data_IF_342607731985
#
_entry.id   IF_342607731985
#
_cell.length_a   1.000
_cell.length_b   1.000
_cell.length_c   1.000
_cell.angle_alpha   90.00
_cell.angle_beta   90.00
_cell.angle_gamma   90.00
#
_symmetry.space_group_name_H-M   'P 1'
#
loop_
_entity.id
_entity.type
_entity.pdbx_description
1 polymer ?
#
# COMPACT_ATOMS: atom_id res chain seq x y z
N UNK A 1 -18.40 27.27 11.02
CA UNK A 1 -19.40 26.32 9.89
C UNK A 1 -18.48 25.51 9.16
N UNK A 2 -18.57 24.05 9.12
CA UNK A 2 -19.35 23.25 9.17
C UNK A 2 -18.52 21.91 10.14
N UNK A 3 -19.55 21.53 10.77
CA UNK A 3 -19.07 19.84 10.98
C UNK A 3 -19.14 18.81 10.23
N UNK A 4 -18.00 18.25 9.95
CA UNK A 4 -18.03 17.48 8.73
C UNK A 4 -18.07 16.04 9.45
N UNK A 5 -19.43 15.94 9.25
CA UNK A 5 -20.06 14.25 9.04
C UNK A 5 -19.20 13.05 9.95
N UNK A 6 -20.21 12.87 10.76
CA UNK A 6 -19.64 11.87 12.12
C UNK A 6 -20.34 10.13 11.73
N UNK A 7 -20.64 10.18 10.39
CA UNK A 7 -21.45 8.49 9.69
C UNK A 7 -20.67 8.14 7.94
N UNK A 8 -20.57 9.11 7.72
CA UNK A 8 -20.13 8.74 6.46
C UNK A 8 -18.55 8.38 6.16
N UNK A 9 -18.07 7.41 5.39
CA UNK A 9 -16.60 7.10 5.54
C UNK A 9 -15.86 8.10 4.63
N UNK A 10 -14.41 8.40 5.17
CA UNK A 10 -13.17 9.48 4.32
C UNK A 10 -12.99 8.34 3.15
N UNK A 11 -13.07 9.21 2.04
CA UNK A 11 -13.22 8.86 0.37
C UNK A 11 -11.95 9.85 -0.07
N UNK A 12 -11.37 8.94 -1.19
CA UNK A 12 -10.16 10.22 -1.97
C UNK A 12 -11.13 11.44 -2.85
N UNK A 13 -12.41 11.26 -3.21
CA UNK A 13 -13.35 11.59 -3.47
C UNK A 13 -13.53 12.69 -2.38
N UNK A 14 -13.90 12.88 -1.28
CA UNK A 14 -14.54 13.44 -0.33
C UNK A 14 -13.11 14.38 -0.15
N UNK A 15 -12.23 13.75 0.45
CA UNK A 15 -10.56 14.49 0.30
C UNK A 15 -10.53 15.15 -0.25
N UNK A 16 -10.11 15.43 -1.68
CA UNK A 16 -10.50 16.44 -3.00
C UNK A 16 -11.17 17.30 -3.08
N UNK A 17 -12.99 17.00 -3.17
CA UNK A 17 -13.78 18.24 -2.49
C UNK A 17 -13.33 18.87 -1.82
N UNK A 18 -13.00 18.59 -0.69
CA UNK A 18 -12.63 19.37 0.70
C UNK A 18 -11.67 20.50 0.29
N UNK A 19 -10.27 19.70 -0.45
CA UNK A 19 -9.57 20.81 -0.77
C UNK A 19 -9.66 21.53 -1.46
N UNK A 20 -10.16 21.26 -2.56
CA UNK A 20 -10.69 21.78 -3.46
C UNK A 20 -11.29 23.14 -3.77
N UNK A 21 -12.02 22.96 -2.23
CA UNK A 21 -13.29 24.19 -1.75
C UNK A 21 -12.30 25.04 -0.46
N UNK A 22 -11.50 24.46 -0.11
CA UNK A 22 -10.59 25.18 0.92
C UNK A 22 -9.52 25.82 0.07
N UNK A 23 -9.18 25.97 -1.05
CA UNK A 23 -7.82 26.31 -1.93
C UNK A 23 -9.58 27.34 -2.41
N UNK A 24 -10.16 27.45 -3.39
CA UNK A 24 -11.10 28.17 -3.89
C UNK A 24 -11.55 29.38 -2.95
N UNK A 25 -11.68 28.83 -1.39
CA UNK A 25 -12.03 30.10 -0.33
C UNK A 25 -10.80 30.58 0.09
N UNK A 26 -9.74 30.45 -0.45
CA UNK A 26 -8.37 30.90 -0.18
C UNK A 26 -7.83 31.95 -1.71
N UNK A 27 -8.09 31.50 -2.49
CA UNK A 27 -7.91 32.03 -4.08
C UNK A 27 -6.86 31.46 -4.11
N UNK A 28 -6.67 30.01 -3.78
CA UNK A 28 -5.11 29.38 -4.11
C UNK A 28 -5.02 28.71 -4.98
N UNK A 29 -6.29 28.60 -5.82
CA UNK A 29 -6.04 27.85 -7.33
C UNK A 29 -4.80 28.71 -8.14
N UNK A 30 -4.16 29.68 -8.18
CA UNK A 30 -3.19 29.96 -8.95
C UNK A 30 -1.47 29.56 -8.49
N UNK A 31 -1.42 29.32 -7.38
CA UNK A 31 -0.33 28.93 -6.73
C UNK A 31 -0.17 26.95 -7.06
N UNK A 32 -1.82 26.58 -7.22
CA UNK A 32 -1.79 24.95 -7.30
C UNK A 32 -1.27 24.75 -8.51
N UNK A 33 -0.36 24.90 -9.15
CA UNK A 33 0.36 24.16 -10.14
C UNK A 33 0.28 22.94 -9.74
N UNK A 34 0.35 21.84 -10.83
CA UNK A 34 1.25 20.64 -11.08
C UNK A 34 2.56 20.75 -10.32
N UNK A 35 3.76 21.20 -10.57
CA UNK A 35 4.78 21.44 -10.01
C UNK A 35 4.70 21.75 -8.44
N UNK A 36 4.05 22.59 -8.29
CA UNK A 36 3.92 23.14 -7.20
C UNK A 36 3.59 22.22 -6.42
N UNK A 37 2.13 21.58 -6.32
CA UNK A 37 1.76 20.63 -5.65
C UNK A 37 2.99 19.55 -5.51
N UNK A 38 3.39 19.22 -6.48
CA UNK A 38 4.89 17.67 -6.45
C UNK A 38 5.97 18.46 -5.35
N UNK A 39 6.06 19.99 -5.47
CA UNK A 39 7.21 19.73 -4.67
C UNK A 39 6.78 20.39 -3.35
N UNK A 40 5.74 21.01 -2.97
CA UNK A 40 5.17 21.20 -1.65
C UNK A 40 4.66 19.34 -0.81
N UNK A 41 4.37 18.34 -2.02
CA UNK A 41 4.31 17.04 -1.53
C UNK A 41 5.89 16.77 -1.09
N UNK A 42 6.88 16.93 -2.04
CA UNK A 42 7.80 16.78 -1.18
C UNK A 42 9.07 17.01 -0.22
N UNK A 43 8.11 18.56 0.71
CA UNK A 43 8.44 18.51 1.55
C UNK A 43 8.02 18.40 2.44
N UNK A 44 6.68 17.81 2.33
CA UNK A 44 5.43 16.58 3.63
C UNK A 44 6.46 15.59 3.92
N UNK A 45 7.09 15.24 2.83
CA UNK A 45 7.98 13.26 2.70
C UNK A 45 8.80 14.31 3.69
N UNK A 46 9.99 15.09 3.48
CA UNK A 46 10.92 15.51 4.07
C UNK A 46 10.28 15.47 6.19
N UNK A 47 9.61 16.29 6.13
CA UNK A 47 8.63 16.72 7.33
C UNK A 47 8.54 15.45 8.10
N UNK A 48 7.66 14.46 7.52
CA UNK A 48 7.59 12.87 7.59
C UNK A 48 8.84 12.05 7.81
N UNK A 49 9.80 11.71 7.22
CA UNK A 49 11.11 11.79 7.16
C UNK A 49 11.75 12.21 8.80
N UNK A 50 11.68 13.38 8.87
CA UNK A 50 12.49 13.59 10.21
C UNK A 50 11.97 13.35 11.54
N UNK A 51 10.68 12.48 11.67
CA UNK A 51 10.27 12.40 12.45
C UNK A 51 10.93 10.99 12.40
N UNK A 52 11.37 10.56 11.70
CA UNK A 52 12.36 8.43 12.01
C UNK A 52 13.38 8.93 12.12
N UNK A 53 14.30 10.30 11.57
CA UNK A 53 15.59 10.04 11.13
C UNK A 53 16.72 9.56 12.22
N UNK A 54 16.15 9.83 13.61
CA UNK A 54 16.96 9.88 14.50
C UNK A 54 16.56 8.42 15.68
N UNK A 55 15.24 7.66 14.75
CA UNK A 55 14.42 6.50 15.20
C UNK A 55 15.54 5.51 14.62
N UNK A 56 15.96 4.49 15.62
CA UNK A 56 16.48 3.22 15.01
C UNK A 56 15.97 2.43 14.49
N UNK A 57 15.88 0.86 14.86
CA UNK A 57 14.43 -0.16 14.71
C UNK A 57 12.92 0.66 15.43
N UNK A 58 12.72 0.92 14.05
CA UNK A 58 10.75 0.93 14.91
C UNK A 58 9.78 -0.15 14.68
N UNK A 59 9.66 -0.29 16.33
CA UNK A 59 8.49 -1.90 15.95
C UNK A 59 7.66 -1.63 15.53
N UNK A 60 6.46 -1.70 14.85
CA UNK A 60 5.45 -2.04 14.45
C UNK A 60 4.28 -1.57 15.52
N UNK A 61 3.11 -0.77 15.12
CA UNK A 61 2.54 -0.31 16.33
C UNK A 61 3.17 0.81 17.06
N UNK A 62 3.86 1.31 17.42
CA UNK A 62 4.87 1.93 17.88
C UNK A 62 4.57 2.36 19.57
N UNK A 63 5.12 0.86 20.09
CA UNK A 63 4.65 1.16 21.41
C UNK A 63 5.66 1.78 22.36
N UNK A 64 6.83 2.30 21.99
CA UNK A 64 7.45 2.91 22.54
C UNK A 64 7.61 5.15 22.51
N UNK A 65 6.51 4.79 21.38
CA UNK A 65 5.94 6.58 21.23
C UNK A 65 4.77 7.23 22.31
N UNK A 66 5.29 8.20 22.37
CA UNK A 66 4.36 9.25 23.39
C UNK A 66 2.89 9.47 22.19
N UNK A 67 1.93 9.32 22.67
CA UNK A 67 0.69 9.99 21.85
C UNK A 67 0.74 11.07 21.06
N UNK A 68 1.42 12.46 21.50
CA UNK A 68 2.24 13.30 20.95
C UNK A 68 2.84 13.04 19.85
N UNK A 69 3.58 12.22 19.97
CA UNK A 69 4.79 11.40 18.81
C UNK A 69 3.77 11.19 17.23
N UNK A 70 2.75 10.26 18.19
CA UNK A 70 2.10 9.77 17.05
C UNK A 70 0.92 10.81 16.14
N UNK A 71 0.62 11.36 17.19
CA UNK A 71 -0.71 12.22 16.99
C UNK A 71 0.40 13.40 15.44
N UNK A 72 1.59 13.75 15.63
CA UNK A 72 2.53 14.53 14.65
C UNK A 72 2.92 13.88 13.51
N UNK A 73 2.69 12.07 14.03
CA UNK A 73 3.43 11.38 12.41
C UNK A 73 1.67 11.17 12.14
N UNK A 74 0.77 11.31 12.49
CA UNK A 74 -0.46 11.09 11.70
C UNK A 74 -0.65 12.77 11.44
N UNK A 75 -0.35 13.83 11.15
CA UNK A 75 -0.69 15.03 10.72
C UNK A 75 0.58 15.08 9.89
N UNK A 76 1.74 14.25 9.79
CA UNK A 76 3.06 14.56 8.71
C UNK A 76 2.33 13.02 7.47
N UNK A 77 1.67 12.31 7.93
CA UNK A 77 0.83 11.27 7.02
C UNK A 77 -0.10 12.12 6.33
N UNK A 78 -1.05 12.58 7.33
CA UNK A 78 -1.92 13.35 6.44
C UNK A 78 -1.79 15.07 5.50
N UNK A 79 -0.72 15.42 5.32
CA UNK A 79 0.00 16.69 4.51
C UNK A 79 0.34 15.69 3.23
N UNK A 80 1.17 14.55 3.22
CA UNK A 80 1.39 13.61 2.58
C UNK A 80 0.34 13.32 1.74
N UNK A 81 -1.14 13.00 2.55
CA UNK A 81 -2.29 12.14 1.69
C UNK A 81 -2.65 13.46 0.46
N UNK A 82 -2.99 14.39 1.25
CA UNK A 82 -3.41 15.90 0.56
C UNK A 82 -2.88 16.57 0.17
N UNK A 83 -1.62 16.62 -0.16
CA UNK A 83 -0.87 16.94 -1.16
C UNK A 83 -0.90 16.07 -2.62
N UNK A 84 -0.89 14.62 -2.52
CA UNK A 84 -1.31 13.61 -3.11
C UNK A 84 -2.42 13.44 -3.93
N UNK A 85 -3.31 13.66 -3.11
CA UNK A 85 -4.87 13.96 -3.76
C UNK A 85 -5.40 14.85 -4.15
N UNK A 86 -4.57 16.47 -4.17
CA UNK A 86 -4.46 17.88 -4.88
C UNK A 86 -3.82 17.55 -5.85
N UNK A 87 -2.98 16.87 -6.31
CA UNK A 87 -1.74 16.70 -7.23
C UNK A 87 -2.75 15.90 -8.10
N UNK A 88 -2.99 14.58 -8.19
CA UNK A 88 -4.08 14.22 -8.95
C UNK A 88 -4.94 14.40 -9.17
N UNK A 89 -5.88 15.31 -8.69
CA UNK A 89 -6.92 16.21 -9.12
C UNK A 89 -6.71 17.40 -10.03
N UNK A 90 -5.89 18.23 -9.86
CA UNK A 90 -4.60 18.82 -10.66
C UNK A 90 -4.53 18.22 -12.20
N UNK A 91 -3.65 17.29 -11.73
CA UNK A 91 -3.56 16.34 -13.33
C UNK A 91 -4.67 15.60 -14.07
N UNK A 92 -5.57 15.27 -13.66
CA UNK A 92 -7.29 15.29 -13.91
C UNK A 92 -7.04 13.40 -13.59
N UNK A 93 -6.19 12.72 -12.55
CA UNK A 93 -6.02 11.47 -12.38
C UNK A 93 -7.20 11.23 -11.40
N UNK A 94 -7.97 9.83 -12.18
CA UNK A 94 -8.34 9.31 -11.05
C UNK A 94 -7.57 7.50 -9.97
N UNK A 95 -7.23 8.98 -9.07
CA UNK A 95 -6.18 8.54 -7.90
C UNK A 95 -6.62 6.82 -7.38
N UNK A 96 -7.89 6.54 -7.16
CA UNK A 96 -9.07 5.65 -6.42
C UNK A 96 -8.47 4.55 -7.32
N UNK A 97 -8.97 4.67 -8.66
CA UNK A 97 -8.50 3.75 -9.88
C UNK A 97 -7.54 3.42 -10.48
N UNK A 98 -6.63 4.38 -10.50
CA UNK A 98 -5.13 4.43 -10.38
C UNK A 98 -4.19 3.53 -9.63
N UNK A 99 -4.82 3.20 -8.05
CA UNK A 99 -4.25 2.91 -6.74
C UNK A 99 -5.02 1.26 -7.01
N UNK A 100 -6.15 1.30 -7.30
CA UNK A 100 -6.62 -0.34 -7.83
C UNK A 100 -6.04 -0.80 -8.68
N UNK A 101 -5.77 -0.20 -10.29
CA UNK A 101 -5.21 -0.85 -10.76
C UNK A 101 -3.62 -1.27 -10.59
N UNK A 102 -2.97 -0.43 -9.78
CA UNK A 102 -1.48 -0.91 -9.73
C UNK A 102 -1.12 -2.01 -8.40
N UNK A 103 -2.21 -1.92 -7.62
CA UNK A 103 -2.43 -3.32 -6.71
C UNK A 103 -2.70 -4.61 -7.63
N UNK A 104 -3.30 -4.52 -8.66
CA UNK A 104 -3.29 -5.92 -9.36
C UNK A 104 -2.26 -6.07 -10.14
N UNK A 105 -1.94 -5.05 -10.84
CA UNK A 105 -0.19 -5.26 -11.69
C UNK A 105 0.91 -5.66 -10.57
N UNK A 106 0.69 -5.36 -9.30
CA UNK A 106 1.82 -5.79 -8.35
C UNK A 106 1.53 -6.95 -7.95
N UNK A 107 0.01 -7.43 -7.58
CA UNK A 107 -0.22 -9.05 -7.14
C UNK A 107 0.44 -9.76 -8.34
N UNK A 108 0.46 -9.64 -10.08
CA UNK A 108 1.19 -10.03 -10.85
C UNK A 108 2.40 -10.48 -10.76
N UNK A 109 3.29 -9.03 -10.73
CA UNK A 109 4.62 -8.69 -10.39
C UNK A 109 5.14 -10.02 -9.33
N UNK A 110 4.65 -9.88 -7.80
CA UNK A 110 4.86 -10.43 -6.82
C UNK A 110 3.80 -11.09 -6.69
N UNK A 111 3.58 -12.56 -7.11
CA UNK A 111 2.68 -13.51 -6.22
C UNK A 111 2.88 -14.22 -5.19
N UNK A 112 1.75 -14.11 -4.64
CA UNK A 112 1.74 -15.14 -3.26
C UNK A 112 2.20 -16.46 -3.82
N UNK A 113 3.69 -16.71 -2.56
CA UNK A 113 4.01 -18.44 -2.73
C UNK A 113 2.79 -19.18 -2.29
N UNK A 114 2.24 -20.10 -3.10
CA UNK A 114 1.31 -21.05 -2.55
C UNK A 114 2.09 -22.01 -1.75
N UNK A 115 1.62 -21.72 -0.67
CA UNK A 115 2.07 -22.54 0.62
C UNK A 115 1.03 -23.66 0.69
N UNK A 116 1.19 -24.62 -0.03
CA UNK A 116 0.36 -25.75 -0.35
C UNK A 116 0.86 -26.96 -1.18
N UNK A 117 1.70 -28.04 -0.13
CA UNK A 117 1.88 -29.60 -0.38
C UNK A 117 1.92 -29.62 -1.73
N UNK A 118 2.89 -29.41 -2.70
CA UNK A 118 2.97 -30.63 -3.59
C UNK A 118 4.21 -31.55 -3.50
N UNK A 119 4.27 -31.74 -2.54
CA UNK A 119 5.76 -32.91 -2.62
C UNK A 119 4.95 -34.26 -2.06
N UNK A 120 3.78 -34.66 -2.17
CA UNK A 120 3.15 -35.80 -1.89
C UNK A 120 2.22 -36.60 -3.12
N UNK A 121 2.77 -36.54 -4.65
CA UNK A 121 2.65 -36.93 -5.76
C UNK A 121 3.43 -37.76 -6.40
N UNK A 122 4.92 -37.58 -6.25
CA UNK A 122 5.88 -37.99 -6.81
C UNK A 122 6.49 -39.53 -5.88
N UNK A 123 5.93 -40.04 -4.71
CA UNK A 123 6.22 -41.21 -3.95
C UNK A 123 5.39 -41.73 -4.47
N UNK A 124 4.35 -41.98 -4.92
CA UNK A 124 3.01 -43.05 -5.04
C UNK A 124 3.39 -43.98 -7.20
N UNK A 125 4.52 -43.28 -7.77
CA UNK A 125 4.23 -44.25 -8.90
C UNK A 125 5.51 -44.81 -8.95
N UNK A 126 6.59 -44.56 -7.76
CA UNK A 126 7.84 -45.55 -7.40
C UNK A 126 7.75 -47.28 -6.92
N UNK A 127 6.79 -47.48 -6.32
CA UNK A 127 6.03 -48.76 -5.46
C UNK A 127 5.57 -49.51 -6.84
N UNK A 128 4.63 -49.65 -8.11
CA UNK A 128 4.41 -50.08 -8.65
C UNK A 128 5.17 -50.45 -9.95
N UNK A 129 5.94 -50.60 -9.97
CA UNK A 129 7.44 -51.16 -10.82
C UNK A 129 8.41 -51.73 -10.46
N UNK A 130 8.33 -52.52 -8.85
CA UNK A 130 9.58 -53.15 -8.22
C UNK A 130 9.42 -54.56 -8.29
N UNK A 131 7.91 -55.04 -8.80
CA UNK A 131 7.59 -56.70 -8.46
C UNK A 131 7.18 -57.47 -9.93
N UNK A 132 8.06 -57.03 -10.54
CA UNK A 132 7.91 -58.53 -11.88
C UNK A 132 9.40 -58.59 -12.98
N UNK A 133 10.11 -59.77 -12.08
CA UNK A 133 10.73 -60.38 -12.83
C UNK A 133 11.78 -60.59 -11.71
N UNK A 134 12.15 -61.95 -11.59
CA UNK A 134 11.93 -63.46 -11.79
C UNK A 134 12.58 -64.48 -11.35
N UNK A 135 12.25 -65.57 -11.23
CA UNK A 135 13.10 -66.41 -10.76
C UNK A 135 12.62 -67.85 -11.08
N UNK A 136 12.91 -67.84 -12.54
CA UNK A 136 12.92 -69.38 -13.10
C UNK A 136 14.19 -70.40 -12.65
N UNK A 137 14.03 -71.29 -12.27
CA UNK A 137 15.11 -72.27 -12.46
C UNK A 137 14.97 -73.79 -12.22
N UNK A 138 14.66 -74.81 -12.64
CA UNK A 138 14.79 -76.24 -12.33
C UNK A 138 14.96 -77.22 -11.17
N UNK A 139 14.20 -78.10 -10.72
CA UNK A 139 15.08 -79.17 -10.67
C UNK A 139 15.22 -79.72 -9.24
N UNK A 140 14.41 -81.27 -9.07
CA UNK A 140 14.82 -82.20 -8.83
C UNK A 140 13.19 -83.06 -8.47
#
# INVERSE_FOLDING_TARGET
MTGVADEAPVTLDLLKQLMAQFAKERDWEPFHSPRNLLLALVGEVGELSEIFQWKGEVPKGLPDWKEEEKLHLGEELSDVLLYLVRLSDMCGVDLGKAALRKVQLNAIKYPAKVSGKEDEIENTASTLTSTNNGTATDGD
#
